data_IF_058474620785
#
_entry.id   IF_058474620785
#
_cell.length_a   1.000
_cell.length_b   1.000
_cell.length_c   1.000
_cell.angle_alpha   90.00
_cell.angle_beta   90.00
_cell.angle_gamma   90.00
#
_symmetry.space_group_name_H-M   'P 1'
#
loop_
_entity.id
_entity.type
_entity.pdbx_description
1 polymer ?
#
# COMPACT_ATOMS: atom_id res chain seq x y z
N UNK A 1 -1.19 -2.64 17.38
CA UNK A 1 -0.25 -2.43 16.76
C UNK A 1 0.10 -3.52 15.73
N UNK A 2 0.14 -2.24 14.27
CA UNK A 2 0.06 -3.31 12.65
C UNK A 2 0.76 -2.44 11.71
N UNK A 3 1.06 -1.05 12.70
CA UNK A 3 1.85 -0.56 10.91
C UNK A 3 3.51 -0.79 11.62
N UNK A 4 4.17 -1.11 12.99
CA UNK A 4 5.31 -1.68 12.80
C UNK A 4 5.63 -2.42 11.96
N UNK A 5 4.81 -3.80 11.58
CA UNK A 5 5.72 -3.98 10.26
C UNK A 5 5.93 -3.70 9.47
N UNK A 6 4.62 -2.99 8.48
CA UNK A 6 4.51 -1.86 7.70
C UNK A 6 6.03 -0.84 7.04
N UNK A 7 6.14 -0.08 8.45
CA UNK A 7 7.31 0.53 8.35
C UNK A 7 8.34 -0.47 8.65
N UNK A 8 8.41 -1.17 9.16
CA UNK A 8 10.10 -1.74 8.93
C UNK A 8 10.49 -2.07 8.15
N UNK A 9 9.06 -3.38 6.75
CA UNK A 9 9.58 -3.67 5.84
C UNK A 9 10.09 -2.93 4.61
N UNK A 10 9.53 -1.75 4.92
CA UNK A 10 9.20 -0.19 3.81
C UNK A 10 11.01 0.45 4.15
N UNK A 11 10.78 0.71 4.79
CA UNK A 11 12.37 1.27 5.72
C UNK A 11 13.83 0.60 5.55
N UNK A 12 13.16 -1.10 5.86
CA UNK A 12 14.66 -1.83 5.28
C UNK A 12 14.71 -2.20 3.72
N UNK A 13 13.90 -2.24 3.05
CA UNK A 13 14.18 -1.96 1.30
C UNK A 13 14.63 -0.64 0.73
N UNK A 14 13.99 0.81 1.11
CA UNK A 14 14.89 1.99 1.32
C UNK A 14 15.67 2.27 1.11
N UNK A 15 16.48 1.71 2.45
CA UNK A 15 17.94 1.94 3.26
C UNK A 15 18.85 0.83 2.30
N UNK A 16 18.04 -0.33 1.73
CA UNK A 16 18.87 -1.32 0.80
C UNK A 16 18.85 -0.88 -0.05
N UNK A 17 18.19 -0.09 -0.90
CA UNK A 17 17.91 0.16 -2.16
C UNK A 17 19.07 1.75 -2.72
N UNK A 18 19.23 2.29 -0.64
CA UNK A 18 20.08 3.67 -1.13
C UNK A 18 20.84 3.62 -1.70
N UNK A 19 22.31 2.44 -1.09
CA UNK A 19 23.17 2.21 -2.01
C UNK A 19 23.12 2.05 -3.59
N UNK A 20 22.43 1.66 -4.10
CA UNK A 20 21.72 1.24 -5.28
C UNK A 20 22.13 2.60 -5.99
N UNK A 21 21.20 3.37 -5.49
CA UNK A 21 20.75 4.75 -6.21
C UNK A 21 22.13 6.15 -6.40
N UNK A 22 22.65 5.93 -5.33
CA UNK A 22 24.34 6.24 -5.34
C UNK A 22 25.34 5.90 -6.06
N UNK A 23 25.30 4.70 -6.41
CA UNK A 23 26.26 3.53 -6.94
C UNK A 23 27.12 4.25 -8.18
N UNK A 24 27.99 4.79 -8.23
CA UNK A 24 28.64 5.36 -9.54
C UNK A 24 29.58 4.48 -10.33
N UNK A 25 29.65 3.95 -11.11
CA UNK A 25 30.96 3.18 -11.93
C UNK A 25 30.29 2.60 -13.40
N UNK A 26 30.91 1.33 -14.05
CA UNK A 26 29.90 0.86 -15.27
C UNK A 26 29.03 0.58 -15.03
N UNK A 27 27.57 0.98 -15.88
CA UNK A 27 26.02 -0.14 -15.50
C UNK A 27 25.72 0.97 -14.66
N UNK A 28 26.48 2.00 -13.75
CA UNK A 28 25.43 2.74 -13.10
C UNK A 28 24.27 3.14 -13.36
N UNK A 29 24.20 3.92 -14.74
CA UNK A 29 22.76 4.34 -14.89
C UNK A 29 21.35 3.73 -14.21
N UNK A 30 21.84 2.63 -15.14
CA UNK A 30 20.65 0.82 -15.36
C UNK A 30 20.37 1.40 -13.41
N UNK A 31 21.06 1.16 -12.97
CA UNK A 31 21.68 0.86 -11.02
C UNK A 31 20.66 1.90 -10.74
N UNK A 32 21.19 2.84 -10.72
CA UNK A 32 20.40 4.19 -10.29
C UNK A 32 19.35 4.39 -10.69
N UNK A 33 18.46 4.57 -11.68
CA UNK A 33 17.30 4.21 -12.65
C UNK A 33 16.47 3.71 -11.52
N UNK A 34 16.97 2.11 -11.43
CA UNK A 34 16.35 0.86 -10.40
C UNK A 34 16.22 1.40 -9.02
N UNK A 35 16.85 2.40 -8.62
CA UNK A 35 17.12 2.57 -7.42
C UNK A 35 16.41 3.49 -7.16
N UNK A 36 15.92 4.81 -8.21
CA UNK A 36 15.20 5.86 -7.72
C UNK A 36 13.70 5.25 -8.25
N UNK A 37 13.18 4.39 -8.87
CA UNK A 37 11.69 4.04 -9.15
C UNK A 37 11.60 3.12 -8.03
N UNK A 38 12.52 1.76 -7.24
CA UNK A 38 12.21 1.41 -6.26
C UNK A 38 12.08 2.40 -4.55
N UNK A 39 12.81 3.20 -4.83
CA UNK A 39 12.75 5.02 -3.42
C UNK A 39 11.72 5.28 -3.69
N UNK A 40 11.27 5.58 -4.73
CA UNK A 40 9.80 6.50 -5.50
C UNK A 40 8.75 5.62 -4.82
N UNK A 41 8.56 4.53 -5.73
CA UNK A 41 7.12 4.17 -6.31
C UNK A 41 6.89 3.21 -4.70
N UNK A 42 7.85 2.65 -3.74
CA UNK A 42 7.87 2.00 -2.55
C UNK A 42 7.49 3.17 -1.85
N UNK A 43 7.75 4.15 -1.65
CA UNK A 43 7.80 5.59 -0.73
C UNK A 43 6.00 6.09 -0.84
N UNK A 44 5.77 6.27 -2.20
CA UNK A 44 4.69 6.88 -2.59
C UNK A 44 3.56 5.27 -2.42
N UNK A 45 3.65 4.18 -3.23
CA UNK A 45 3.02 3.22 -2.85
C UNK A 45 2.14 3.02 -1.67
N UNK A 46 3.21 2.61 -0.85
CA UNK A 46 2.97 2.75 0.86
C UNK A 46 2.47 4.30 1.05
N UNK A 47 2.16 4.81 1.26
CA UNK A 47 1.80 6.15 1.27
C UNK A 47 -0.03 6.03 0.76
N UNK A 48 -0.16 5.70 -0.21
CA UNK A 48 -0.87 5.07 -1.23
C UNK A 48 -2.02 4.31 -0.65
N UNK A 49 -1.15 3.27 -0.52
CA UNK A 49 -1.98 1.57 -0.48
C UNK A 49 -2.50 1.96 1.81
N UNK A 50 -1.95 2.55 1.99
CA UNK A 50 -2.18 2.96 3.33
C UNK A 50 -3.51 3.73 3.73
N UNK A 51 -3.73 4.89 2.79
CA UNK A 51 -5.09 5.71 2.33
C UNK A 51 -6.07 4.66 1.97
N UNK A 52 -5.54 4.15 0.36
CA UNK A 52 -6.82 3.65 -0.22
C UNK A 52 -7.24 2.34 0.11
N UNK A 53 -5.83 1.63 0.66
CA UNK A 53 -6.89 0.32 1.20
C UNK A 53 -7.84 0.53 2.11
N UNK A 54 -8.12 1.54 3.87
CA UNK A 54 -9.25 1.84 3.98
C UNK A 54 -10.38 2.43 3.82
N UNK A 55 -9.75 3.64 2.63
CA UNK A 55 -10.82 4.47 2.17
C UNK A 55 -11.94 2.66 1.29
N UNK A 56 -11.44 2.64 0.50
CA UNK A 56 -12.20 1.40 -0.67
C UNK A 56 -12.65 0.14 0.83
N UNK A 57 -12.04 -0.11 1.65
CA UNK A 57 -13.00 -1.11 3.00
C UNK A 57 -14.00 -0.18 3.67
N UNK A 58 -14.07 1.14 3.55
CA UNK A 58 -15.56 2.04 4.35
C UNK A 58 -16.43 1.94 3.42
N UNK A 59 -16.39 1.89 2.15
CA UNK A 59 -17.04 2.12 0.90
C UNK A 59 -17.56 0.34 1.15
N UNK A 60 -16.80 -0.29 0.82
CA UNK A 60 -17.50 -1.85 0.41
C UNK A 60 -17.92 -2.34 1.91
N UNK A 61 -17.59 -2.05 3.23
CA UNK A 61 -18.58 -2.18 4.37
C UNK A 61 -20.03 -1.82 4.13
N UNK A 62 -19.84 -0.15 3.66
CA UNK A 62 -21.06 0.80 3.79
C UNK A 62 -21.85 -0.42 2.53
N UNK A 63 -21.56 -0.64 1.43
CA UNK A 63 -22.39 -1.25 0.77
C UNK A 63 -22.78 -2.97 1.08
N UNK A 64 -21.99 -3.14 2.15
CA UNK A 64 -22.41 -4.59 2.46
C UNK A 64 -23.87 -4.66 3.62
N UNK A 65 -23.77 -3.66 4.57
CA UNK A 65 -24.55 -3.16 5.13
C UNK A 65 -25.90 -2.46 4.50
N UNK A 66 -25.57 -2.12 3.84
CA UNK A 66 -27.43 -1.43 3.03
C UNK A 66 -28.13 -2.79 2.41
N UNK A 67 -27.20 -3.46 1.71
CA UNK A 67 -27.61 -5.16 1.36
C UNK A 67 -27.95 -6.23 2.59
N UNK A 68 -27.23 -5.94 3.36
CA UNK A 68 -28.10 -6.30 4.99
C UNK A 68 -29.08 -6.49 5.32
N UNK A 69 -29.24 -4.88 5.49
CA UNK A 69 -30.79 -4.68 6.08
C UNK A 69 -32.09 -4.87 4.84
N UNK A 70 -31.55 -5.27 3.15
CA UNK A 70 -32.93 -5.47 2.41
C UNK A 70 -33.48 -6.93 2.76
N UNK A 71 -31.68 -7.64 3.34
CA UNK A 71 -32.53 -9.09 3.63
C UNK A 71 -33.31 -9.63 4.74
N UNK A 72 -32.47 -8.77 5.78
CA UNK A 72 -33.27 -8.98 7.46
C UNK A 72 -34.74 -8.57 7.02
N UNK A 73 -35.27 -7.16 6.46
CA UNK A 73 -36.29 -6.92 6.54
C UNK A 73 -37.27 -7.82 5.50
N UNK A 74 -36.97 -8.60 4.75
CA UNK A 74 -37.64 -9.83 4.11
C UNK A 74 -37.66 -10.98 5.04
N UNK A 75 -36.46 -10.95 6.13
CA UNK A 75 -36.99 -12.03 7.12
C UNK A 75 -37.90 -12.09 8.08
N UNK A 76 -38.81 -10.78 8.03
CA UNK A 76 -39.10 -10.33 9.50
C UNK A 76 -40.74 -10.49 9.21
N UNK A 77 -40.75 -10.41 7.31
CA UNK A 77 -42.66 -10.13 6.95
C UNK A 77 -42.77 -11.57 6.61
N UNK A 78 -41.89 -13.01 6.78
CA UNK A 78 -42.32 -14.05 6.33
C UNK A 78 -42.72 -15.17 7.15
#
# INVERSE_FOLDING_TARGET
LRLRPILMTTGAMVLGSMPLALASGAGAESRQAIGVVIVGGMSFGTLLTLFVVPTVYLIVVSWREKRRDARDGQAIEA
#
